data_IF_260955609477
#
_entry.id   IF_260955609477
#
_cell.length_a   1.000
_cell.length_b   1.000
_cell.length_c   1.000
_cell.angle_alpha   90.00
_cell.angle_beta   90.00
_cell.angle_gamma   90.00
#
_symmetry.space_group_name_H-M   'P 1'
#
loop_
_entity.id
_entity.type
_entity.pdbx_description
1 polymer ?
#
# COMPACT_ATOMS: atom_id res chain seq x y z
N UNK A 1 15.90 1.10 -11.07
CA UNK A 1 16.21 1.66 -12.34
C UNK A 1 15.44 1.08 -13.11
N UNK A 2 15.72 -0.37 -13.06
CA UNK A 2 14.58 -0.98 -14.90
C UNK A 2 13.68 -0.46 -15.05
N UNK A 3 12.66 -0.78 -13.75
CA UNK A 3 10.76 -0.22 -13.84
C UNK A 3 11.02 0.80 -14.23
N UNK A 4 11.84 2.23 -13.03
CA UNK A 4 11.51 3.10 -13.79
C UNK A 4 11.45 3.69 -15.21
N UNK A 5 12.72 2.68 -15.77
CA UNK A 5 12.56 3.40 -16.96
C UNK A 5 11.37 2.72 -17.98
N UNK A 6 10.93 1.55 -17.77
CA UNK A 6 9.57 1.44 -18.32
C UNK A 6 8.69 2.15 -18.04
N UNK A 7 8.80 2.27 -16.84
CA UNK A 7 7.24 3.64 -16.15
C UNK A 7 7.16 4.97 -17.45
N UNK A 8 8.32 5.13 -18.00
CA UNK A 8 8.91 6.15 -18.95
C UNK A 8 8.11 5.41 -20.62
N UNK A 9 8.42 4.73 -20.17
CA UNK A 9 7.56 3.97 -22.19
C UNK A 9 5.65 4.26 -21.54
N UNK A 10 5.28 3.36 -20.60
CA UNK A 10 3.73 3.25 -20.12
C UNK A 10 3.21 4.38 -19.76
N UNK A 11 3.61 5.69 -20.06
CA UNK A 11 3.19 7.04 -19.51
C UNK A 11 3.33 8.17 -20.23
N UNK A 12 2.76 9.03 -20.46
CA UNK A 12 2.77 10.13 -20.95
C UNK A 12 3.88 11.18 -20.52
N UNK A 13 4.53 11.96 -21.21
CA UNK A 13 5.17 12.91 -21.03
C UNK A 13 4.64 13.76 -19.83
N UNK A 14 3.77 14.25 -19.74
CA UNK A 14 2.75 14.99 -19.00
C UNK A 14 2.29 14.14 -18.05
N UNK A 15 2.55 13.22 -17.58
CA UNK A 15 2.57 12.12 -16.20
C UNK A 15 2.77 12.75 -14.91
N UNK A 16 2.03 12.81 -14.26
CA UNK A 16 2.60 13.23 -12.50
C UNK A 16 2.43 11.49 -11.82
N UNK A 17 3.81 11.45 -11.39
CA UNK A 17 3.91 10.26 -10.95
C UNK A 17 3.57 9.94 -8.84
N UNK A 18 2.69 9.43 -8.75
CA UNK A 18 2.78 9.03 -6.97
C UNK A 18 3.83 8.46 -6.84
N UNK A 19 4.27 8.35 -5.77
CA UNK A 19 5.87 7.64 -5.14
C UNK A 19 5.82 8.33 -3.85
N UNK A 20 6.87 7.39 -3.27
CA UNK A 20 7.45 8.02 -1.84
C UNK A 20 8.49 8.91 -2.03
N UNK A 21 8.71 9.68 -1.29
CA UNK A 21 9.67 10.67 -1.41
C UNK A 21 10.92 10.11 -1.25
N UNK A 22 11.15 9.10 -0.29
CA UNK A 22 12.72 8.53 -0.65
C UNK A 22 13.42 7.92 -2.15
N UNK A 23 12.50 7.67 -3.07
CA UNK A 23 12.43 7.48 -4.68
C UNK A 23 12.48 8.38 -5.44
N UNK A 24 12.01 10.03 -5.03
CA UNK A 24 11.24 10.83 -5.74
C UNK A 24 12.66 11.28 -6.78
N UNK A 25 13.71 11.57 -6.53
CA UNK A 25 14.82 11.75 -7.34
C UNK A 25 15.30 10.73 -8.66
N UNK A 26 15.07 9.15 -8.12
CA UNK A 26 15.26 8.51 -8.80
C UNK A 26 14.38 8.27 -9.88
N UNK A 27 12.99 8.37 -9.68
CA UNK A 27 11.44 8.19 -10.09
C UNK A 27 11.82 9.58 -11.20
N UNK A 28 12.11 10.49 -10.91
CA UNK A 28 12.07 11.63 -11.47
C UNK A 28 12.87 11.57 -12.91
N UNK A 29 14.54 11.18 -12.24
CA UNK A 29 15.71 10.94 -13.26
C UNK A 29 15.13 9.75 -14.33
N UNK A 30 14.74 9.00 -13.69
CA UNK A 30 14.57 8.00 -14.70
C UNK A 30 13.35 7.36 -15.48
N UNK A 31 12.19 7.85 -14.98
CA UNK A 31 11.36 7.87 -15.64
C UNK A 31 10.92 9.38 -16.51
N UNK A 32 11.40 10.40 -16.30
CA UNK A 32 11.42 11.78 -16.86
C UNK A 32 10.31 12.52 -16.83
N UNK A 33 9.33 12.08 -16.20
CA UNK A 33 7.85 12.43 -15.01
C UNK A 33 8.51 13.46 -14.27
N UNK A 34 7.09 14.35 -13.98
CA UNK A 34 6.97 15.06 -12.67
C UNK A 34 6.47 14.02 -11.21
N UNK A 35 7.31 14.54 -10.26
CA UNK A 35 6.68 13.17 -9.22
C UNK A 35 6.25 14.58 -8.12
N UNK A 36 5.51 13.80 -7.19
CA UNK A 36 4.81 14.32 -6.06
C UNK A 36 5.22 14.58 -4.80
N UNK A 37 6.33 13.92 -4.63
CA UNK A 37 6.87 14.23 -3.61
C UNK A 37 8.60 13.36 -4.49
N UNK A 38 9.42 14.77 -4.32
CA UNK A 38 10.83 14.59 -4.98
C UNK A 38 12.17 14.76 -3.78
N UNK A 39 11.35 14.25 -2.37
CA UNK A 39 12.60 14.01 -1.63
C UNK A 39 13.53 15.86 -1.16
N UNK A 40 13.01 16.75 -2.29
CA UNK A 40 13.05 18.25 -1.72
C UNK A 40 12.69 18.85 -0.39
N UNK A 41 12.12 18.38 -0.25
CA UNK A 41 10.73 18.72 0.71
C UNK A 41 10.70 17.36 1.37
N UNK A 42 10.96 17.60 3.23
CA UNK A 42 10.99 16.60 3.94
C UNK A 42 10.06 16.87 5.39
N UNK A 43 8.91 17.06 5.13
CA UNK A 43 7.99 17.67 6.27
C UNK A 43 6.56 18.36 5.49
N UNK A 44 5.83 18.54 6.41
CA UNK A 44 3.85 18.75 5.99
C UNK A 44 3.68 18.62 4.99
N UNK A 45 2.60 18.72 3.60
CA UNK A 45 2.20 18.65 3.03
C UNK A 45 2.94 17.70 1.73
N UNK A 46 3.80 17.85 1.58
CA UNK A 46 4.76 16.78 0.87
C UNK A 46 5.20 15.31 1.51
N UNK A 47 4.61 15.24 2.78
CA UNK A 47 4.81 14.03 3.18
C UNK A 47 3.85 13.35 3.34
N UNK A 48 2.74 14.39 3.99
CA UNK A 48 1.50 13.55 4.38
C UNK A 48 0.61 13.26 3.25
N UNK A 49 0.62 13.58 2.16
CA UNK A 49 -0.46 13.42 0.86
C UNK A 49 -0.12 11.72 0.46
N UNK A 50 1.31 11.78 -0.19
CA UNK A 50 1.47 10.64 -0.77
C UNK A 50 1.23 9.74 0.46
N UNK A 51 1.98 10.05 1.73
CA UNK A 51 1.73 9.00 2.81
C UNK A 51 0.12 8.06 3.25
N UNK A 52 -0.70 9.36 2.98
CA UNK A 52 -2.05 8.92 3.03
C UNK A 52 -2.61 8.07 2.03
N UNK A 53 -2.53 8.56 0.55
CA UNK A 53 -2.65 7.73 -0.43
C UNK A 53 -2.51 6.36 -0.25
N UNK A 54 -1.32 5.59 0.09
CA UNK A 54 -0.03 4.37 0.67
C UNK A 54 -0.72 3.99 2.07
N UNK A 55 -1.31 4.65 2.53
CA UNK A 55 -1.66 4.05 4.18
C UNK A 55 -3.26 3.68 4.32
N UNK A 56 -3.88 4.74 3.69
CA UNK A 56 -5.54 4.18 3.77
C UNK A 56 -5.85 3.02 2.96
N UNK A 57 -6.50 2.48 3.70
CA UNK A 57 -7.34 0.74 2.88
C UNK A 57 -8.57 1.41 2.68
N UNK A 58 -9.26 2.58 2.26
CA UNK A 58 -9.73 3.42 1.24
C UNK A 58 -9.51 3.88 -0.34
N UNK A 59 -9.71 2.90 -1.09
CA UNK A 59 -9.09 3.26 -2.61
C UNK A 59 -9.91 4.28 -3.30
N UNK A 60 -10.98 4.52 -2.77
CA UNK A 60 -11.63 6.04 -3.27
C UNK A 60 -11.39 7.44 -2.81
N UNK A 61 -10.63 7.07 -1.14
CA UNK A 61 -10.42 8.18 -0.47
C UNK A 61 -9.10 8.44 -1.13
N UNK A 62 -8.09 7.49 -1.30
CA UNK A 62 -6.88 7.71 -1.61
C UNK A 62 -6.84 8.31 -3.53
N UNK A 63 -7.56 7.71 -3.94
CA UNK A 63 -8.42 8.72 -5.50
C UNK A 63 -8.39 10.16 -5.31
N UNK A 64 -9.66 10.11 -4.46
CA UNK A 64 -9.87 11.97 -3.87
C UNK A 64 -8.74 12.91 -3.35
N UNK A 65 -7.92 12.31 -3.01
CA UNK A 65 -6.64 12.97 -2.29
C UNK A 65 -5.68 13.01 -3.91
N UNK A 66 -4.96 12.22 -4.51
CA UNK A 66 -4.49 12.14 -5.93
C UNK A 66 -5.53 13.95 -6.72
N UNK A 67 -6.72 13.66 -7.15
CA UNK A 67 -7.33 14.34 -7.79
C UNK A 67 -7.66 15.57 -7.08
N UNK A 68 -7.72 15.57 -5.69
CA UNK A 68 -7.62 17.15 -5.47
C UNK A 68 -6.46 17.96 -5.68
N UNK A 69 -5.70 16.93 -4.98
CA UNK A 69 -3.85 17.52 -5.57
C UNK A 69 -3.61 17.71 -6.70
N UNK A 70 -3.93 17.04 -7.80
CA UNK A 70 -4.13 17.47 -9.06
C UNK A 70 -4.89 18.98 -9.25
N UNK A 71 -6.15 19.03 -9.06
CA UNK A 71 -6.74 20.06 -9.27
C UNK A 71 -6.67 21.46 -8.62
N UNK A 72 -5.37 21.48 -7.61
CA UNK A 72 -4.38 22.42 -6.77
C UNK A 72 -3.16 22.36 -7.75
N UNK A 73 -2.81 21.62 -8.85
CA UNK A 73 -2.02 21.96 -9.82
C UNK A 73 -0.20 21.23 -9.24
N UNK A 74 -0.98 20.01 -8.69
CA UNK A 74 -0.34 18.62 -8.35
C UNK A 74 0.81 19.43 -7.68
N UNK A 75 0.38 20.56 -6.78
CA UNK A 75 1.56 21.28 -5.29
C UNK A 75 1.69 21.19 -3.88
N UNK A 76 2.04 19.77 -3.43
CA UNK A 76 1.22 19.82 -2.14
C UNK A 76 1.46 21.00 -1.26
N UNK A 77 2.17 21.71 -1.91
CA UNK A 77 2.21 22.91 -0.39
C UNK A 77 0.85 23.53 -1.04
N UNK A 78 0.18 23.76 -1.89
CA UNK A 78 -0.88 24.50 -2.23
C UNK A 78 -2.52 23.76 -2.17
N UNK A 79 -2.26 22.11 -1.46
CA UNK A 79 -3.64 21.71 -1.06
C UNK A 79 -3.80 22.61 0.20
N UNK A 80 -2.85 23.09 1.64
CA UNK A 80 -3.20 23.29 2.50
C UNK A 80 -2.52 24.97 2.74
N UNK A 81 -2.68 25.48 1.40
CA UNK A 81 -2.08 26.48 2.03
C UNK A 81 -3.13 27.44 2.51
N UNK A 82 -3.15 27.96 3.58
CA UNK A 82 -3.78 29.32 4.05
C UNK A 82 -4.76 28.56 5.33
N UNK A 83 -4.64 27.13 5.16
CA UNK A 83 -5.56 26.71 6.50
C UNK A 83 -4.95 26.68 7.74
N UNK A 84 -5.65 26.50 8.52
CA UNK A 84 -5.46 26.26 9.77
C UNK A 84 -5.33 24.72 10.03
N UNK A 85 -5.10 24.12 11.23
CA UNK A 85 -5.07 23.01 11.45
C UNK A 85 -6.43 22.21 11.80
N UNK A 86 -7.51 23.13 12.28
CA UNK A 86 -8.71 22.39 11.96
C UNK A 86 -9.66 22.79 10.77
N UNK A 87 -8.93 23.16 9.99
CA UNK A 87 -9.56 23.59 8.42
C UNK A 87 -9.02 22.36 7.11
N UNK A 88 -8.13 22.23 8.00
CA UNK A 88 -6.93 21.20 7.11
C UNK A 88 -7.72 19.59 7.28
N UNK A 89 -7.98 19.66 9.14
CA UNK A 89 -8.29 18.01 9.03
C UNK A 89 -10.29 18.10 8.45
N UNK A 90 -11.08 19.26 9.06
CA UNK A 90 -11.93 19.05 7.88
C UNK A 90 -12.43 18.99 6.73
N UNK A 91 -11.01 19.64 5.92
CA UNK A 91 -10.60 19.19 4.43
C UNK A 91 -10.54 17.43 4.46
N UNK A 92 -9.75 17.01 4.92
CA UNK A 92 -9.24 15.73 5.17
C UNK A 92 -10.36 14.66 5.39
N UNK A 93 -11.44 15.07 5.69
CA UNK A 93 -12.78 14.39 6.22
C UNK A 93 -14.04 14.50 5.02
N UNK A 94 -14.16 15.95 4.94
CA UNK A 94 -14.50 15.74 3.63
C UNK A 94 -14.13 14.92 2.22
N UNK A 95 -12.61 15.06 1.65
CA UNK A 95 -12.36 13.94 0.96
C UNK A 95 -12.47 13.04 1.22
N UNK A 96 -12.38 12.58 2.61
CA UNK A 96 -12.79 11.41 2.93
C UNK A 96 -15.07 10.62 3.41
N UNK A 97 -15.25 11.77 3.08
CA UNK A 97 -16.54 11.71 3.06
C UNK A 97 -17.02 10.50 1.75
N UNK A 98 -17.76 9.50 1.60
CA UNK A 98 -18.31 8.61 0.88
C UNK A 98 -19.55 9.29 0.30
N UNK A 99 -20.20 10.04 0.67
CA UNK A 99 -21.52 10.87 0.31
C UNK A 99 -20.97 12.19 -0.99
N UNK A 100 -19.70 12.10 -0.84
CA UNK A 100 -19.19 13.58 -1.58
C UNK A 100 -18.59 13.27 -3.13
N UNK A 101 -18.99 13.97 -4.12
CA UNK A 101 -18.97 13.31 -5.55
C UNK A 101 -17.44 13.60 -5.29
N UNK A 102 -17.40 12.71 -6.71
CA UNK A 102 -16.03 12.26 -7.17
C UNK A 102 -15.29 13.47 -8.10
N UNK A 103 -14.44 13.82 -7.19
CA UNK A 103 -13.33 15.02 -7.82
C UNK A 103 -12.71 14.66 -9.19
N UNK A 104 -13.43 15.45 -10.42
CA UNK A 104 -12.82 15.54 -11.51
C UNK A 104 -11.14 17.00 -11.81
N UNK A 105 -10.37 15.98 -12.26
CA UNK A 105 -9.14 16.72 -12.32
C UNK A 105 -8.44 16.78 -13.96
N UNK A 106 -7.85 17.44 -14.53
CA UNK A 106 -7.30 17.19 -15.66
C UNK A 106 -5.95 16.66 -15.47
N UNK A 107 -5.34 15.67 -16.33
CA UNK A 107 -3.75 15.67 -16.35
C UNK A 107 -3.71 14.05 -15.85
N UNK A 108 -2.81 13.22 -16.16
CA UNK A 108 -2.37 12.12 -15.45
C UNK A 108 -1.58 11.41 -14.82
N UNK A 109 -2.17 10.77 -13.89
CA UNK A 109 -1.99 10.91 -12.50
C UNK A 109 -1.62 9.36 -12.43
N UNK A 110 -0.66 8.27 -11.92
CA UNK A 110 -0.11 7.37 -11.73
C UNK A 110 0.32 6.80 -10.46
N UNK A 111 0.20 5.77 -10.07
CA UNK A 111 0.56 5.40 -8.47
C UNK A 111 1.32 4.33 -8.58
N UNK A 112 2.43 4.62 -8.20
CA UNK A 112 3.72 3.51 -8.61
C UNK A 112 3.77 3.01 -6.99
N UNK A 113 4.01 1.14 -7.14
CA UNK A 113 4.28 0.44 -5.97
C UNK A 113 5.16 -0.30 -5.61
N UNK A 114 5.57 -0.20 -4.94
CA UNK A 114 7.24 -1.49 -4.82
C UNK A 114 7.42 -1.90 -3.34
N UNK A 115 7.76 -3.02 -3.53
CA UNK A 115 8.00 -4.36 -2.30
C UNK A 115 8.84 -3.67 -1.47
N UNK A 116 9.58 -2.77 -2.13
CA UNK A 116 10.63 -2.03 -1.07
C UNK A 116 10.32 -0.90 -0.53
N UNK A 117 8.92 -0.18 -0.81
CA UNK A 117 8.35 0.71 0.26
C UNK A 117 7.52 -0.52 1.29
N UNK A 118 7.63 -0.95 1.31
CA UNK A 118 7.18 -2.05 2.74
C UNK A 118 7.98 -1.89 3.61
N UNK A 119 9.54 -1.97 3.44
CA UNK A 119 10.61 -1.81 4.58
C UNK A 119 10.15 -0.29 4.97
N UNK A 120 10.00 0.93 4.37
CA UNK A 120 9.29 1.89 5.26
C UNK A 120 8.18 2.21 5.64
N UNK A 121 6.96 1.33 5.67
CA UNK A 121 5.58 1.06 5.74
C UNK A 121 5.33 1.54 7.35
N UNK A 122 6.50 1.38 8.41
CA UNK A 122 5.73 2.44 9.90
C UNK A 122 6.08 3.48 8.92
N UNK A 123 6.70 4.40 8.99
CA UNK A 123 7.27 5.53 8.58
C UNK A 123 5.98 6.45 7.70
N UNK A 124 5.79 5.20 6.66
CA UNK A 124 4.75 5.99 5.26
C UNK A 124 3.31 5.58 6.25
N UNK A 125 2.80 4.51 7.11
CA UNK A 125 1.83 4.80 7.77
C UNK A 125 1.41 5.73 9.19
N UNK A 126 2.99 6.35 9.64
CA UNK A 126 2.85 7.54 10.88
C UNK A 126 2.31 8.68 10.08
N UNK A 127 3.26 8.99 8.96
CA UNK A 127 2.70 10.23 8.05
C UNK A 127 1.27 10.43 7.17
N UNK A 128 0.85 8.90 7.04
CA UNK A 128 -0.08 8.91 6.29
C UNK A 128 -1.50 8.97 7.55
N UNK A 129 -1.41 8.54 9.01
CA UNK A 129 -2.64 8.69 9.70
C UNK A 129 -2.10 9.75 10.35
N UNK A 130 -1.27 10.61 10.01
CA UNK A 130 -1.11 12.20 11.21
C UNK A 130 -2.60 12.68 11.10
N UNK A 131 -2.64 13.17 12.56
CA UNK A 131 -3.96 14.00 13.24
C UNK A 131 -3.44 15.46 13.15
N UNK A 132 -4.00 16.21 12.23
CA UNK A 132 -3.95 17.64 12.28
C UNK A 132 -3.77 18.53 13.50
N UNK A 133 -4.78 17.94 14.62
CA UNK A 133 -5.27 18.42 16.02
C UNK A 133 -4.30 18.16 17.00
N UNK A 134 -4.46 16.65 17.02
CA UNK A 134 -3.03 16.15 18.09
C UNK A 134 -1.43 16.14 17.75
N UNK A 135 -1.27 16.83 16.55
CA UNK A 135 0.19 16.65 16.12
C UNK A 135 0.83 15.08 16.07
N UNK A 136 -0.32 13.97 15.83
CA UNK A 136 0.15 12.57 16.08
C UNK A 136 0.30 11.81 15.03
N UNK A 137 0.82 10.93 15.11
CA UNK A 137 0.56 9.83 13.50
C UNK A 137 0.81 8.74 14.26
N UNK A 138 0.12 7.90 13.63
CA UNK A 138 0.45 6.11 13.79
C UNK A 138 1.00 5.56 13.17
N UNK A 139 2.19 4.81 13.35
CA UNK A 139 2.93 3.59 12.67
C UNK A 139 2.14 2.34 12.62
N UNK A 140 2.09 1.96 11.79
CA UNK A 140 1.40 0.04 12.03
C UNK A 140 2.62 -0.81 11.80
N UNK A 141 2.44 -2.26 12.28
CA UNK A 141 3.04 -2.85 12.68
C UNK A 141 3.63 -3.79 11.28
N UNK A 142 4.96 -3.26 11.42
CA UNK A 142 5.73 -3.93 10.15
C UNK A 142 7.28 -4.52 10.48
N UNK A 143 7.73 -5.79 10.43
CA UNK A 143 9.44 -6.31 10.74
C UNK A 143 9.68 -7.30 9.69
N UNK A 144 11.40 -6.52 9.63
CA UNK A 144 11.97 -7.22 8.77
C UNK A 144 12.87 -8.42 9.07
N UNK A 145 12.32 -9.80 9.05
CA UNK A 145 12.55 -11.17 9.43
C UNK A 145 13.97 -11.36 8.97
N UNK A 146 14.90 -11.85 9.97
CA UNK A 146 16.28 -12.22 9.74
C UNK A 146 15.73 -13.33 8.91
N UNK A 147 16.87 -13.70 7.87
CA UNK A 147 16.78 -15.36 6.79
C UNK A 147 16.71 -16.47 7.74
N UNK A 148 16.37 -16.44 8.63
CA UNK A 148 15.68 -18.02 9.29
C UNK A 148 14.51 -18.41 9.54
N UNK A 149 13.79 -17.74 8.38
CA UNK A 149 12.41 -18.43 8.31
C UNK A 149 11.97 -18.66 6.71
N UNK A 150 11.60 -20.05 6.80
CA UNK A 150 10.93 -20.91 5.78
C UNK A 150 9.09 -20.91 5.88
N UNK A 151 8.54 -21.32 5.41
CA UNK A 151 7.31 -21.23 5.21
C UNK A 151 6.17 -22.52 4.90
N UNK A 152 5.33 -23.04 5.28
CA UNK A 152 4.52 -24.66 4.85
C UNK A 152 3.28 -23.72 4.37
N UNK A 153 2.92 -23.81 3.02
CA UNK A 153 1.83 -23.53 2.20
C UNK A 153 0.84 -24.36 2.84
N UNK A 154 0.89 -25.68 2.67
CA UNK A 154 -0.23 -26.90 3.36
C UNK A 154 -1.15 -26.20 4.59
N UNK A 155 0.05 -25.35 5.24
CA UNK A 155 -0.59 -25.23 6.75
C UNK A 155 -0.67 -24.08 7.12
N UNK A 156 -0.63 -22.91 6.19
CA UNK A 156 0.02 -21.82 6.70
C UNK A 156 0.56 -21.41 7.54
N UNK A 157 1.86 -21.75 7.33
CA UNK A 157 2.77 -21.48 8.56
C UNK A 157 3.88 -20.93 8.83
N UNK A 158 4.29 -20.62 9.04
CA UNK A 158 5.96 -19.83 9.22
C UNK A 158 6.64 -20.48 9.92
N UNK A 159 7.81 -21.27 9.75
CA UNK A 159 8.99 -22.35 10.98
C UNK A 159 9.89 -21.32 10.66
N UNK A 160 10.09 -20.66 11.86
CA UNK A 160 11.72 -19.92 12.33
C UNK A 160 12.98 -21.46 12.28
N UNK A 161 13.58 -21.76 11.58
CA UNK A 161 14.81 -22.89 10.82
C UNK A 161 15.53 -22.80 12.45
N UNK A 162 15.60 -23.84 12.51
CA UNK A 162 16.72 -24.30 13.70
C UNK A 162 15.94 -24.36 15.12
N UNK A 163 14.64 -24.30 15.18
CA UNK A 163 13.17 -24.39 16.11
C UNK A 163 12.07 -25.28 15.65
N UNK A 164 11.40 -25.23 16.92
CA UNK A 164 10.25 -26.40 16.00
C UNK A 164 9.34 -25.25 16.58
N UNK A 165 9.30 -23.82 16.46
CA UNK A 165 8.17 -22.96 16.63
C UNK A 165 7.59 -23.12 14.83
N UNK A 166 6.09 -23.07 14.99
CA UNK A 166 5.27 -22.38 13.66
C UNK A 166 4.74 -21.56 14.10
N UNK A 167 4.54 -20.60 13.74
CA UNK A 167 3.49 -19.38 13.67
C UNK A 167 2.70 -19.34 12.72
N UNK A 168 0.91 -19.93 12.89
CA UNK A 168 0.17 -19.53 12.24
C UNK A 168 0.09 -18.46 11.10
N UNK A 169 -0.01 -18.15 10.32
CA UNK A 169 -0.55 -16.91 9.22
C UNK A 169 -1.85 -16.84 8.78
N UNK A 170 -2.26 -15.45 9.14
CA UNK A 170 -3.46 -15.02 8.57
C UNK A 170 -3.38 -15.30 6.92
N UNK A 171 -2.18 -14.79 6.56
CA UNK A 171 -1.87 -15.12 4.77
C UNK A 171 -0.61 -15.03 4.96
N UNK A 172 0.04 -15.87 3.33
CA UNK A 172 1.17 -15.69 2.94
C UNK A 172 1.29 -15.22 1.65
N UNK A 173 2.24 -14.17 1.26
CA UNK A 173 1.99 -13.69 0.02
C UNK A 173 3.82 -14.02 -0.25
N UNK A 174 3.89 -15.09 -1.35
CA UNK A 174 5.40 -15.42 -2.10
C UNK A 174 5.71 -14.79 -3.52
N UNK A 175 6.27 -13.39 -3.36
CA UNK A 175 6.92 -13.15 -4.95
C UNK A 175 8.03 -13.86 -5.48
N UNK A 176 7.64 -14.36 -6.70
CA UNK A 176 8.53 -14.76 -7.09
C UNK A 176 8.46 -14.24 -8.91
N UNK A 177 9.66 -14.28 -9.88
CA UNK A 177 10.11 -14.20 -10.53
C UNK A 177 8.93 -14.08 -11.71
N UNK A 178 8.00 -12.76 -11.54
CA UNK A 178 6.95 -12.67 -12.72
C UNK A 178 5.76 -13.89 -12.04
N UNK A 179 5.60 -13.93 -10.51
CA UNK A 179 4.23 -14.49 -9.73
C UNK A 179 3.99 -14.33 -8.47
N UNK A 180 3.22 -14.16 -8.50
CA UNK A 180 2.78 -13.91 -6.98
C UNK A 180 1.95 -14.98 -6.63
N UNK A 181 1.97 -15.90 -5.73
CA UNK A 181 1.17 -16.87 -4.82
C UNK A 181 0.61 -16.17 -3.40
N UNK A 182 -0.18 -15.86 -3.73
CA UNK A 182 -0.95 -15.18 -2.67
C UNK A 182 -1.98 -16.61 -2.01
N UNK A 183 -1.69 -16.43 -0.43
CA UNK A 183 -2.85 -17.64 0.45
C UNK A 183 -3.36 -16.42 1.33
N UNK A 184 -4.68 -17.13 1.51
CA UNK A 184 -5.95 -16.80 2.48
C UNK A 184 -6.04 -17.96 3.16
N UNK A 185 -5.52 -17.63 4.57
CA UNK A 185 -5.87 -18.90 5.70
C UNK A 185 -7.49 -18.44 6.85
N UNK A 186 -7.26 -17.20 6.35
CA UNK A 186 -8.49 -16.96 7.72
C UNK A 186 -9.91 -16.54 6.92
N UNK A 187 -9.45 -16.93 5.28
CA UNK A 187 -11.37 -17.44 4.53
C UNK A 187 -12.30 -18.60 5.34
N UNK A 188 -13.40 -18.68 5.25
CA UNK A 188 -13.98 -19.76 5.56
C UNK A 188 -14.49 -20.59 4.59
N UNK A 189 -14.04 -21.84 5.03
CA UNK A 189 -13.96 -23.03 3.74
C UNK A 189 -15.58 -23.00 3.30
N UNK A 190 -15.96 -23.54 2.45
CA UNK A 190 -16.37 -23.39 1.55
C UNK A 190 -18.45 -23.85 1.98
N UNK A 191 -17.57 -24.85 2.72
CA UNK A 191 -18.52 -25.98 3.74
C UNK A 191 -17.70 -26.21 5.52
N UNK A 192 -18.61 -26.20 6.24
CA UNK A 192 -18.29 -26.31 7.55
C UNK A 192 -19.25 -27.34 7.98
N UNK A 193 -19.08 -28.82 8.28
CA UNK A 193 -19.91 -29.77 8.27
C UNK A 193 -20.63 -29.92 9.56
N UNK A 194 -20.34 -29.48 10.95
CA UNK A 194 -20.87 -28.99 11.82
C UNK A 194 -20.54 -27.84 12.87
N UNK A 195 -20.85 -27.80 14.07
CA UNK A 195 -20.77 -27.30 15.15
C UNK A 195 -19.23 -26.67 15.90
N UNK A 196 -18.85 -28.77 15.71
CA UNK A 196 -17.22 -28.56 16.08
C UNK A 196 -16.40 -28.35 15.30
N UNK A 197 -16.51 -28.57 13.70
CA UNK A 197 -16.01 -27.94 12.63
C UNK A 197 -16.02 -26.20 13.14
N UNK A 198 -16.73 -25.69 12.86
CA UNK A 198 -17.04 -24.29 12.74
C UNK A 198 -16.27 -23.56 14.25
N UNK A 199 -16.19 -24.57 15.11
CA UNK A 199 -15.65 -23.88 16.52
C UNK A 199 -14.04 -24.25 16.68
N UNK A 200 -13.72 -25.32 15.78
CA UNK A 200 -12.34 -25.30 15.49
C UNK A 200 -11.51 -24.34 14.55
N UNK A 201 -12.47 -23.82 13.78
CA UNK A 201 -11.98 -23.19 12.19
C UNK A 201 -11.96 -21.97 13.56
N UNK A 202 -13.03 -21.28 14.00
CA UNK A 202 -12.58 -20.23 14.38
C UNK A 202 -11.64 -19.68 15.72
N UNK A 203 -11.64 -21.23 16.37
CA UNK A 203 -10.15 -21.25 16.97
C UNK A 203 -8.80 -21.01 16.10
N UNK A 204 -8.83 -21.50 15.01
CA UNK A 204 -7.72 -21.39 14.20
C UNK A 204 -7.42 -19.97 13.93
N UNK A 205 -8.90 -19.35 13.46
CA UNK A 205 -8.47 -18.18 12.90
C UNK A 205 -7.99 -16.81 13.92
N UNK A 206 -8.28 -17.09 15.50
CA UNK A 206 -7.69 -16.46 16.26
C UNK A 206 -6.42 -16.67 16.87
N UNK A 207 -6.28 -17.92 16.37
CA UNK A 207 -4.56 -18.06 15.95
C UNK A 207 -3.44 -17.29 14.87
N UNK A 208 -4.14 -17.42 13.98
CA UNK A 208 -3.65 -16.63 12.92
C UNK A 208 -3.59 -14.88 12.64
N UNK A 209 -4.94 -14.90 13.49
CA UNK A 209 -5.13 -13.23 13.25
C UNK A 209 -3.88 -12.20 13.34
N UNK A 210 -3.48 -11.20 12.52
CA UNK A 210 -2.81 -10.16 12.58
C UNK A 210 -1.15 -10.57 12.51
N UNK A 211 -1.91 -12.00 11.58
CA UNK A 211 -0.05 -12.26 11.35
C UNK A 211 0.18 -12.91 9.90
N UNK A 212 0.59 -11.35 8.73
CA UNK A 212 0.39 -11.84 7.34
C UNK A 212 2.26 -11.81 7.18
N UNK A 213 2.20 -12.91 6.43
CA UNK A 213 4.13 -12.87 5.78
C UNK A 213 4.37 -12.68 4.28
N UNK A 214 4.93 -11.91 4.11
CA UNK A 214 5.38 -11.75 2.62
C UNK A 214 6.86 -11.81 2.71
N UNK A 215 6.70 -12.75 1.69
CA UNK A 215 8.05 -13.05 1.19
C UNK A 215 8.62 -12.86 -0.43
N UNK A 216 9.48 -12.32 -0.82
CA UNK A 216 10.35 -12.04 -1.53
C UNK A 216 11.56 -12.83 -1.92
N UNK A 217 11.31 -13.44 -2.78
CA UNK A 217 12.37 -14.71 -3.32
C UNK A 217 13.71 -14.13 -4.18
N UNK A 218 13.11 -12.85 -4.97
CA UNK A 218 14.02 -12.35 -5.43
C UNK A 218 14.97 -11.85 -5.27
N UNK A 219 14.72 -10.71 -3.90
CA UNK A 219 15.31 -10.05 -3.05
C UNK A 219 16.07 -10.92 -2.03
N UNK A 220 15.40 -11.74 -1.51
CA UNK A 220 15.66 -12.51 0.20
C UNK A 220 14.30 -11.78 0.82
N UNK A 221 14.08 -10.98 0.55
CA UNK A 221 13.53 -9.93 1.63
C UNK A 221 12.20 -10.96 2.23
N UNK A 222 11.88 -10.70 3.74
CA UNK A 222 10.97 -11.31 4.59
C UNK A 222 10.45 -10.33 5.37
N UNK A 223 9.35 -10.16 5.31
CA UNK A 223 8.14 -9.13 6.27
C UNK A 223 7.22 -10.18 6.74
N UNK A 224 6.81 -9.66 8.01
CA UNK A 224 5.61 -9.83 8.38
C UNK A 224 5.09 -8.30 9.10
N UNK A 225 3.99 -8.47 8.92
CA UNK A 225 2.91 -7.45 9.20
C UNK A 225 1.11 -7.51 9.73
N UNK A 226 0.99 -6.46 10.76
CA UNK A 226 -0.42 -6.97 11.27
C UNK A 226 -1.22 -6.56 10.15
N UNK A 227 -2.87 -6.81 10.89
CA UNK A 227 -3.60 -6.56 9.88
C UNK A 227 -3.95 -4.79 9.56
N UNK A 228 -3.80 -4.05 10.21
CA UNK A 228 -3.60 -2.14 9.30
C UNK A 228 -3.00 -2.51 8.30
N UNK A 229 -1.55 -2.92 8.47
CA UNK A 229 -0.55 -2.85 7.25
C UNK A 229 -0.97 -3.57 6.61
N UNK A 230 -1.02 -4.97 6.42
CA UNK A 230 -1.71 -6.04 5.31
C UNK A 230 -3.07 -5.15 4.00
N UNK A 231 -3.99 -4.34 5.38
CA UNK A 231 -5.20 -4.12 4.72
C UNK A 231 -4.80 -2.63 3.75
N UNK A 232 -3.89 -2.29 3.80
CA UNK A 232 -3.19 -0.57 3.52
C UNK A 232 -3.11 -0.71 2.09
N UNK A 233 -3.66 0.54 1.28
CA UNK A 233 -3.34 0.56 -0.05
C UNK A 233 -1.95 0.03 -0.96
N UNK A 234 -0.87 0.19 0.25
CA UNK A 234 0.44 -0.27 -0.27
C UNK A 234 0.41 -1.10 -0.63
N UNK A 235 0.05 -2.23 0.30
CA UNK A 235 0.38 -3.26 0.33
C UNK A 235 -1.04 -4.36 -0.68
N UNK A 236 -2.33 -4.07 -0.49
CA UNK A 236 -3.52 -4.48 -1.19
C UNK A 236 -3.33 -4.62 -2.71
N UNK A 237 -2.78 -3.04 -3.05
CA UNK A 237 -3.09 -3.28 -4.64
C UNK A 237 -1.58 -3.62 -4.88
N UNK A 238 -0.52 -3.83 -4.36
CA UNK A 238 0.43 -5.46 -4.54
C UNK A 238 0.21 -6.62 -4.90
N UNK A 239 -0.88 -6.84 -4.27
CA UNK A 239 -1.16 -8.19 -4.23
C UNK A 239 -2.54 -8.97 -4.65
N UNK A 240 -3.57 -7.61 -5.01
CA UNK A 240 -4.92 -7.87 -5.42
C UNK A 240 -4.84 -8.41 -7.13
N UNK A 241 -5.86 -8.86 -7.40
CA UNK A 241 -6.00 -8.98 -9.09
C UNK A 241 -6.25 -7.77 -9.21
N UNK A 242 -5.82 -7.63 -10.98
CA UNK A 242 -6.24 -6.11 -11.31
C UNK A 242 -7.65 -5.33 -11.40
N UNK A 243 -8.11 -6.60 -11.62
CA UNK A 243 -9.54 -6.77 -11.66
C UNK A 243 -10.99 -6.84 -10.90
N UNK A 244 -10.28 -6.89 -9.33
CA UNK A 244 -10.82 -6.72 -8.19
C UNK A 244 -11.66 -5.50 -8.07
N UNK A 245 -13.21 -5.81 -8.01
CA UNK A 245 -14.19 -4.73 -7.54
C UNK A 245 -13.71 -3.64 -6.69
N UNK A 246 -13.16 -3.65 -5.96
CA UNK A 246 -12.82 -2.63 -4.25
C UNK A 246 -12.11 -1.46 -5.37
N UNK A 247 -10.91 -2.23 -6.36
CA UNK A 247 -9.96 -1.61 -6.94
C UNK A 247 -9.97 -0.65 -7.95
N UNK A 248 -10.90 -1.69 -9.14
CA UNK A 248 -10.83 -1.34 -10.44
C UNK A 248 -11.46 -0.48 -10.59
N UNK A 249 -12.56 0.51 -10.17
CA UNK A 249 -13.18 1.60 -10.06
C UNK A 249 -12.27 2.55 -9.96
N UNK A 250 -10.87 2.66 -9.72
CA UNK A 250 -10.47 3.91 -9.12
C UNK A 250 -8.98 4.12 -9.94
N UNK A 251 -8.35 2.47 -10.02
CA UNK A 251 -7.25 2.03 -10.58
C UNK A 251 -6.74 1.39 -11.73
N UNK A 252 -5.87 1.17 -12.42
CA UNK A 252 -6.55 0.60 -13.65
C UNK A 252 -4.53 -0.08 -13.71
N UNK A 253 -4.50 -1.00 -13.95
CA UNK A 253 -3.43 -1.38 -13.82
C UNK A 253 -2.43 -0.89 -14.98
N UNK A 254 -1.07 -0.67 -15.34
CA UNK A 254 -0.89 -0.23 -16.39
C UNK A 254 0.74 -1.40 -16.69
N UNK A 255 1.35 -1.51 -15.32
CA UNK A 255 2.39 -2.30 -15.70
C UNK A 255 2.72 -3.18 -14.28
N UNK A 256 3.11 -4.25 -14.40
CA UNK A 256 3.17 -5.15 -13.44
C UNK A 256 4.78 -5.98 -13.60
N UNK A 257 5.69 -6.08 -12.60
CA UNK A 257 6.25 -6.89 -12.38
C UNK A 257 6.81 -7.39 -11.06
N UNK A 258 7.90 -8.30 -10.82
CA UNK A 258 8.13 -8.70 -9.27
C UNK A 258 8.76 -7.78 -8.67
N UNK A 259 8.89 -6.83 -8.57
CA UNK A 259 9.12 -5.61 -8.06
C UNK A 259 8.33 -4.30 -8.01
N UNK A 260 7.73 -3.86 -9.14
CA UNK A 260 6.54 -2.66 -8.45
C UNK A 260 5.10 -3.01 -9.72
N UNK A 261 4.29 -2.40 -9.01
CA UNK A 261 3.48 -2.15 -9.99
C UNK A 261 3.35 -0.96 -10.07
N UNK A 262 2.23 -0.47 -11.24
CA UNK A 262 1.89 0.93 -11.53
C UNK A 262 0.58 0.89 -11.83
N UNK A 263 -0.40 1.77 -11.43
CA UNK A 263 -1.74 1.69 -12.04
C UNK A 263 -2.00 3.53 -11.91
N UNK A 264 -2.47 3.44 -12.86
CA UNK A 264 -2.97 5.05 -13.59
C UNK A 264 -4.36 5.12 -12.45
N UNK A 265 -4.60 6.10 -11.97
CA UNK A 265 -5.70 6.56 -11.23
C UNK A 265 -6.59 7.28 -12.02
N UNK A 266 -8.24 6.62 -12.15
CA UNK A 266 -8.85 7.10 -12.73
C UNK A 266 -10.05 8.28 -12.48
#
# INVERSE_FOLDING_TARGET
AAGLRELRKATPEDAMIWHWWDWGYAAHHFSRRDTIADGAEHGGPSLYLPAAVYATDDPRFARQIIKYTAAKGNVPGNVFKGLTASQAADMITWLNNPNNPLIQADGKQYLVLSFDMLDLGFWISTFGSWNFLSKEGRGYAISIVPQALSYRLDKGEVVMKGSNINVPAASIDVFSDGQLDHRDYVTPPEYLPDNAAIKAWKEDMERRRNVHFMFNRVTGEKLVIDDRMYNTLMVQLLICDPGDPRFAPYFRLIFDNVFCRVYEVL
#
